data_IF_972658348742
#
_entry.id   IF_972658348742
#
_cell.length_a   1.000
_cell.length_b   1.000
_cell.length_c   1.000
_cell.angle_alpha   90.00
_cell.angle_beta   90.00
_cell.angle_gamma   90.00
#
_symmetry.space_group_name_H-M   'P 1'
#
loop_
_entity.id
_entity.type
_entity.pdbx_description
1 polymer ?
#
# COMPACT_ATOMS: atom_id res chain seq x y z
N UNK A 1 8.46 -21.74 2.43
CA UNK A 1 7.83 -20.80 2.74
C UNK A 1 8.15 -19.13 2.30
N UNK A 2 7.98 -19.07 1.42
CA UNK A 2 8.57 -17.53 0.93
C UNK A 2 7.14 -16.61 1.15
N UNK A 3 7.46 -15.39 2.02
CA UNK A 3 6.35 -14.57 1.65
C UNK A 3 6.27 -13.08 1.12
N UNK A 4 5.61 -12.65 0.23
CA UNK A 4 6.02 -11.60 -0.57
C UNK A 4 5.48 -10.51 0.54
N UNK A 5 6.54 -9.55 0.64
CA UNK A 5 6.41 -8.42 1.55
C UNK A 5 6.90 -6.69 0.76
N UNK A 6 6.38 -5.98 1.36
CA UNK A 6 6.84 -4.39 0.82
C UNK A 6 6.94 -3.69 2.07
N UNK A 7 7.95 -2.54 1.54
CA UNK A 7 8.16 -1.50 2.53
C UNK A 7 7.09 -0.44 2.95
N UNK A 8 6.17 -0.37 4.14
CA UNK A 8 5.60 0.69 4.21
C UNK A 8 5.68 2.24 4.35
N UNK A 9 7.07 2.59 4.73
CA UNK A 9 7.89 3.54 5.06
C UNK A 9 8.95 3.52 4.22
N UNK A 10 8.74 4.35 3.09
CA UNK A 10 9.78 5.22 2.30
C UNK A 10 11.21 5.92 2.81
N UNK A 11 12.33 5.65 2.04
CA UNK A 11 13.51 6.43 3.18
C UNK A 11 13.70 5.98 4.77
N UNK A 12 13.32 4.58 4.93
CA UNK A 12 14.30 4.56 6.03
C UNK A 12 15.44 3.75 5.50
N UNK A 13 16.61 3.45 6.89
CA UNK A 13 17.31 2.28 6.34
C UNK A 13 16.82 1.04 5.47
N UNK A 14 17.59 0.37 4.97
CA UNK A 14 17.64 -1.08 4.23
C UNK A 14 17.48 -1.91 5.43
N UNK A 15 16.59 -3.30 5.71
CA UNK A 15 16.37 -4.11 6.95
C UNK A 15 17.77 -4.99 6.27
N UNK A 16 18.11 -5.09 7.64
CA UNK A 16 19.48 -6.43 7.74
C UNK A 16 19.31 -7.63 9.25
N UNK A 17 19.66 -8.20 9.09
CA UNK A 17 19.36 -9.69 9.95
C UNK A 17 19.41 -9.36 11.44
N UNK A 18 20.53 -8.01 11.53
CA UNK A 18 20.42 -7.59 12.84
C UNK A 18 19.49 -7.20 13.70
N UNK A 19 18.71 -6.16 13.03
CA UNK A 19 17.67 -5.71 13.53
C UNK A 19 16.36 -6.60 14.05
N UNK A 20 15.65 -6.63 15.07
CA UNK A 20 15.08 -7.10 15.85
C UNK A 20 13.73 -6.72 15.16
N UNK A 21 13.00 -8.27 14.85
CA UNK A 21 11.68 -7.83 14.44
C UNK A 21 10.73 -7.95 14.82
N UNK A 22 9.66 -7.63 14.83
CA UNK A 22 8.23 -8.10 15.24
C UNK A 22 7.11 -8.15 14.46
N UNK A 23 6.28 -9.25 14.35
CA UNK A 23 5.15 -8.99 13.37
C UNK A 23 3.95 -7.73 14.35
N UNK A 24 3.46 -7.01 14.07
CA UNK A 24 2.44 -6.34 14.15
C UNK A 24 0.92 -5.87 13.36
N UNK A 25 0.03 -6.05 13.72
CA UNK A 25 -1.34 -5.60 13.17
C UNK A 25 -1.36 -4.65 12.17
N UNK A 26 -1.65 -4.32 11.05
CA UNK A 26 -2.05 -4.06 9.86
C UNK A 26 -2.59 -1.97 11.20
N UNK A 27 -3.29 -2.77 11.24
CA UNK A 27 -4.37 -1.37 11.97
C UNK A 27 -2.98 -0.77 13.03
N UNK A 28 -2.35 -1.22 13.69
CA UNK A 28 -1.23 -0.46 14.27
C UNK A 28 -0.44 0.46 14.02
N UNK A 29 -0.10 -0.15 12.30
CA UNK A 29 0.55 0.99 11.18
C UNK A 29 -0.40 2.17 10.85
N UNK A 30 -2.06 1.43 10.25
CA UNK A 30 -2.41 2.54 9.55
C UNK A 30 -4.18 1.51 9.67
N UNK A 31 -4.58 2.61 9.57
CA UNK A 31 -6.36 2.56 9.27
C UNK A 31 -6.97 2.78 7.79
N UNK A 32 -5.57 2.95 7.06
CA UNK A 32 -6.30 3.44 5.59
C UNK A 32 -6.68 2.26 4.95
N UNK A 33 -8.11 2.15 4.37
CA UNK A 33 -8.88 1.03 4.03
C UNK A 33 -8.33 0.46 2.63
N UNK A 34 -7.84 1.47 1.85
CA UNK A 34 -6.83 1.49 0.62
C UNK A 34 -5.94 1.06 0.87
N UNK A 35 -5.00 1.19 1.67
CA UNK A 35 -3.82 0.41 2.33
C UNK A 35 -3.90 -1.02 2.60
N UNK A 36 -4.99 -1.38 3.10
CA UNK A 36 -5.27 -2.83 3.55
C UNK A 36 -5.41 -3.65 2.05
N UNK A 37 -6.33 -2.91 1.54
CA UNK A 37 -6.63 -3.87 0.09
C UNK A 37 -5.78 -3.77 -0.92
N UNK A 38 -4.54 -2.93 -1.14
CA UNK A 38 -3.52 -3.09 -1.72
C UNK A 38 -2.90 -4.21 -0.77
N UNK A 39 -2.50 -4.74 0.14
CA UNK A 39 -1.70 -5.22 0.71
C UNK A 39 -2.36 -7.30 0.80
N UNK A 40 -3.68 -6.76 1.04
CA UNK A 40 -4.31 -8.36 0.67
C UNK A 40 -4.25 -8.59 -0.87
N UNK A 41 -4.51 -7.86 -1.74
CA UNK A 41 -4.28 -7.89 -3.44
C UNK A 41 -3.01 -9.07 -3.77
N UNK A 42 -2.23 -8.30 -2.72
CA UNK A 42 -0.53 -8.60 -2.60
C UNK A 42 -0.81 -10.01 -2.16
N UNK A 43 -1.53 -10.11 -0.80
CA UNK A 43 -1.00 -11.77 -0.58
C UNK A 43 -2.37 -12.37 -1.30
N UNK A 44 -3.12 -12.28 -2.42
CA UNK A 44 -3.60 -13.28 -3.34
C UNK A 44 -2.95 -13.20 -4.30
N UNK A 45 -2.05 -12.64 -4.45
CA UNK A 45 -1.05 -12.42 -6.08
C UNK A 45 -1.53 -11.99 -7.02
N UNK A 46 -2.76 -11.06 -6.32
CA UNK A 46 -3.74 -10.61 -7.83
C UNK A 46 -2.13 -9.33 -8.26
N UNK A 47 -1.49 -8.57 -7.06
CA UNK A 47 -0.21 -7.91 -7.63
C UNK A 47 0.92 -8.38 -7.64
N UNK A 48 1.22 -7.84 -8.54
CA UNK A 48 3.22 -8.26 -8.40
C UNK A 48 3.59 -7.09 -7.24
N UNK A 49 4.78 -7.78 -6.86
CA UNK A 49 5.63 -7.21 -5.19
C UNK A 49 6.21 -5.63 -5.81
N UNK A 50 6.45 -5.23 -7.05
CA UNK A 50 7.01 -4.25 -7.39
C UNK A 50 5.96 -2.91 -7.60
N UNK A 51 4.70 -3.52 -8.80
CA UNK A 51 3.13 -2.55 -8.18
C UNK A 51 2.61 -2.42 -6.77
N UNK A 52 2.84 -3.72 -5.91
CA UNK A 52 2.37 -3.00 -4.90
C UNK A 52 3.28 -2.16 -3.83
N UNK A 53 4.66 -1.94 -3.60
CA UNK A 53 5.71 -1.73 -3.42
C UNK A 53 5.24 0.08 -3.85
N UNK A 54 5.33 0.33 -4.92
CA UNK A 54 5.06 1.80 -5.91
C UNK A 54 3.73 2.10 -5.19
N UNK A 55 2.02 1.20 -5.16
CA UNK A 55 0.74 1.50 -4.95
C UNK A 55 0.51 2.15 -3.50
N UNK A 56 1.99 1.06 -2.77
CA UNK A 56 2.00 1.31 -1.12
C UNK A 56 2.78 2.73 -0.62
N UNK A 57 3.79 3.26 -1.41
CA UNK A 57 4.64 4.24 -0.97
C UNK A 57 3.45 5.65 -1.42
N UNK A 58 2.73 5.57 -2.69
CA UNK A 58 1.71 6.40 -3.04
C UNK A 58 0.80 6.78 -1.73
N UNK A 59 0.19 5.21 -1.32
CA UNK A 59 -1.46 5.73 -0.52
C UNK A 59 -0.12 6.07 0.84
N UNK A 60 0.59 5.39 1.13
CA UNK A 60 1.11 5.34 2.84
C UNK A 60 2.01 6.62 2.84
N UNK A 61 2.82 6.76 2.04
CA UNK A 61 3.74 7.97 1.99
C UNK A 61 3.41 9.51 1.20
N UNK A 62 2.47 9.27 1.16
CA UNK A 62 2.09 10.79 -0.47
C UNK A 62 2.88 11.05 -1.69
N UNK A 63 3.74 9.97 -1.84
CA UNK A 63 4.99 9.76 -3.07
C UNK A 63 4.07 10.48 -4.05
N UNK A 64 4.32 11.06 -4.99
CA UNK A 64 3.61 11.34 -6.45
C UNK A 64 3.84 10.21 -7.21
N UNK A 65 3.42 10.19 -8.64
CA UNK A 65 3.82 8.95 -9.42
C UNK A 65 4.93 9.72 -10.01
N UNK A 66 4.95 10.94 -10.48
CA UNK A 66 6.77 11.70 -10.66
C UNK A 66 7.67 10.54 -9.58
N UNK A 67 7.28 11.39 -8.75
CA UNK A 67 8.60 10.80 -7.64
C UNK A 67 9.19 9.60 -7.81
N UNK A 68 7.71 8.77 -7.77
CA UNK A 68 8.15 6.90 -8.15
C UNK A 68 8.92 7.03 -9.39
N UNK A 69 8.54 7.26 -10.64
CA UNK A 69 8.76 7.31 -12.06
C UNK A 69 10.66 7.76 -11.55
N UNK A 70 11.05 8.60 -10.75
CA UNK A 70 12.41 9.38 -11.03
C UNK A 70 13.00 8.56 -10.09
N UNK A 71 12.78 6.93 -9.37
CA UNK A 71 13.32 6.60 -8.58
C UNK A 71 14.19 5.74 -9.08
N UNK A 72 15.49 5.44 -8.70
CA UNK A 72 16.70 4.86 -9.01
C UNK A 72 17.28 4.16 -8.42
N UNK A 73 18.02 2.75 -8.77
CA UNK A 73 18.52 2.02 -7.61
C UNK A 73 20.07 2.17 -8.36
N UNK A 74 20.71 2.54 -7.44
CA UNK A 74 22.35 3.36 -7.53
C UNK A 74 23.36 1.58 -6.83
N UNK A 75 23.82 0.96 -7.96
CA UNK A 75 24.55 0.64 -8.26
C UNK A 75 26.05 0.57 -8.66
N UNK A 76 26.94 0.48 -7.74
CA UNK A 76 28.61 0.60 -7.71
C UNK A 76 28.72 -0.28 -8.79
N UNK A 77 29.84 0.46 -9.92
CA UNK A 77 29.93 0.30 -10.70
C UNK A 77 29.30 -0.28 -11.98
N UNK A 78 28.17 0.16 -12.02
CA UNK A 78 27.04 -0.35 -12.96
C UNK A 78 26.18 1.08 -13.57
N UNK A 79 25.21 1.68 -14.74
CA UNK A 79 24.93 2.74 -14.75
C UNK A 79 23.15 1.88 -14.10
N UNK A 80 22.67 3.79 -13.13
CA UNK A 80 21.61 3.25 -12.28
C UNK A 80 20.22 2.45 -13.66
N UNK A 81 19.73 1.58 -12.48
CA UNK A 81 18.12 0.75 -12.68
C UNK A 81 17.32 1.81 -12.28
N UNK A 82 16.39 1.99 -13.39
CA UNK A 82 15.13 2.59 -12.83
C UNK A 82 14.26 1.55 -11.51
N UNK A 83 14.16 2.14 -10.82
CA UNK A 83 13.14 1.40 -9.37
C UNK A 83 12.20 0.34 -9.96
N UNK A 84 10.97 0.87 -10.84
CA UNK A 84 10.15 0.88 -11.34
C UNK A 84 9.86 0.99 -12.74
N UNK A 85 9.71 -0.30 -13.86
CA UNK A 85 9.16 -0.04 -15.15
C UNK A 85 7.94 1.10 -15.73
N UNK A 86 7.76 1.66 -16.51
CA UNK A 86 6.36 2.06 -16.81
C UNK A 86 5.50 1.63 -16.86
N UNK A 87 5.43 0.17 -17.49
CA UNK A 87 4.40 -0.78 -16.86
C UNK A 87 3.73 -0.85 -15.04
N UNK A 88 4.51 -1.14 -14.52
CA UNK A 88 4.52 -1.09 -13.49
C UNK A 88 3.90 -0.30 -12.22
N UNK A 89 4.42 1.28 -13.00
CA UNK A 89 3.76 2.28 -12.49
C UNK A 89 2.22 2.56 -12.69
N UNK A 90 1.94 2.13 -14.16
CA UNK A 90 0.63 2.06 -14.67
C UNK A 90 -0.27 1.21 -14.08
N UNK A 91 0.06 -0.47 -13.69
CA UNK A 91 -0.41 -1.23 -13.03
C UNK A 91 -0.32 -0.59 -11.33
N UNK A 92 -0.10 0.21 -10.73
CA UNK A 92 -0.10 0.50 -9.19
C UNK A 92 -0.92 2.05 -9.36
N UNK A 93 -1.00 3.03 -10.34
CA UNK A 93 -1.68 3.62 -10.77
C UNK A 93 -3.06 3.36 -10.81
N UNK A 94 -3.22 2.21 -11.51
CA UNK A 94 -4.65 1.47 -11.44
C UNK A 94 -5.28 0.75 -10.24
N UNK A 95 -4.17 0.14 -9.83
CA UNK A 95 -4.57 -0.57 -8.41
C UNK A 95 -5.20 0.62 -7.31
N UNK A 96 -4.11 1.71 -7.56
CA UNK A 96 -4.83 2.81 -6.40
C UNK A 96 -6.47 3.31 -6.75
N UNK A 97 -6.37 3.75 -8.35
CA UNK A 97 -8.16 4.35 -8.55
C UNK A 97 -9.05 2.98 -7.90
N UNK A 98 -8.83 1.58 -8.33
CA UNK A 98 -9.76 0.74 -7.82
C UNK A 98 -9.80 0.96 -5.98
N UNK A 99 -8.60 0.87 -5.62
CA UNK A 99 -8.95 0.92 -3.81
C UNK A 99 -9.88 1.85 -3.50
N UNK A 100 -9.38 3.48 -4.36
CA UNK A 100 -9.96 4.35 -3.72
C UNK A 100 -11.68 4.72 -3.98
N UNK A 101 -12.12 4.05 -5.28
CA UNK A 101 -13.34 4.03 -5.71
C UNK A 101 -14.27 2.62 -4.52
N UNK A 102 -13.19 1.55 -4.43
CA UNK A 102 -13.95 0.94 -3.25
C UNK A 102 -14.20 1.48 -1.92
N UNK A 103 -13.10 2.35 -1.44
CA UNK A 103 -13.03 2.96 0.06
C UNK A 103 -14.06 3.81 0.04
N UNK A 104 -14.11 5.01 -0.60
CA UNK A 104 -15.31 5.84 -1.14
C UNK A 104 -17.16 5.37 -1.27
N UNK A 105 -16.77 4.31 -1.28
CA UNK A 105 -18.60 3.41 -1.61
C UNK A 105 -18.39 2.97 -0.58
N UNK A 106 -17.48 2.10 0.21
CA UNK A 106 -17.32 1.49 1.80
C UNK A 106 -17.78 2.63 2.36
N UNK A 107 -17.00 3.66 2.62
CA UNK A 107 -17.50 5.33 2.90
C UNK A 107 -18.87 5.64 2.92
N UNK A 108 -19.53 5.61 1.83
CA UNK A 108 -20.88 5.86 1.39
C UNK A 108 -21.70 5.38 2.05
N UNK A 109 -21.79 3.99 2.00
CA UNK A 109 -22.62 2.57 2.48
C UNK A 109 -22.67 2.91 4.26
N UNK A 110 -21.59 3.13 4.60
CA UNK A 110 -21.38 3.25 6.04
C UNK A 110 -22.16 4.17 6.62
N UNK A 111 -22.43 5.76 6.13
CA UNK A 111 -23.30 6.96 6.12
C UNK A 111 -24.82 6.26 5.64
N UNK A 112 -25.08 5.59 5.28
CA UNK A 112 -26.58 5.41 4.72
C UNK A 112 -26.91 4.12 6.09
N UNK A 113 -26.29 3.64 6.49
CA UNK A 113 -27.23 3.35 7.79
C UNK A 113 -27.72 3.89 8.76
N UNK A 114 -29.02 3.80 8.92
CA UNK A 114 -29.38 4.43 10.05
C UNK A 114 -29.24 3.67 11.43
N UNK A 115 -29.01 4.74 12.62
CA UNK A 115 -28.65 4.02 13.68
C UNK A 115 -29.91 3.77 14.14
N UNK A 116 -30.49 2.54 14.30
CA UNK A 116 -31.97 2.11 14.53
C UNK A 116 -31.42 1.19 15.80
N UNK A 117 -30.97 1.84 17.06
CA UNK A 117 -31.05 1.20 18.06
C UNK A 117 -30.98 2.63 19.52
N UNK A 118 -31.78 2.98 19.71
CA UNK A 118 -32.53 3.60 21.15
C UNK A 118 -33.84 3.84 21.19
N UNK A 119 -34.18 2.78 21.28
CA UNK A 119 -35.85 2.68 22.05
C UNK A 119 -35.90 2.67 23.54
N UNK A 120 -37.20 3.51 23.76
CA UNK A 120 -36.92 3.96 25.01
C UNK A 120 -37.65 2.80 25.97
N UNK A 121 -36.96 2.35 27.34
CA UNK A 121 -37.12 1.07 27.88
C UNK A 121 -37.70 2.22 29.45
N UNK A 122 -38.95 2.47 29.42
CA UNK A 122 -39.74 2.58 31.04
C UNK A 122 -39.72 2.69 32.29
#
# INVERSE_FOLDING_TARGET
MRITTVCLEHGKKEPSSRMSYKLVALETFSTDPKLQSLLEALGRGELSQKVAQAATWHVANGLTWEELSAKKIDRLGRPDDAWFTQNELLMAHRSVAVVSERAATAEAAELVTPSASQAPGR
#
